data_IF_250721243214
#
_entry.id   IF_250721243214
#
_cell.length_a   1.000
_cell.length_b   1.000
_cell.length_c   1.000
_cell.angle_alpha   90.00
_cell.angle_beta   90.00
_cell.angle_gamma   90.00
#
_symmetry.space_group_name_H-M   'P 1'
#
loop_
_entity.id
_entity.type
_entity.pdbx_description
1 polymer ?
#
# COMPACT_ATOMS: atom_id res chain seq x y z
N UNK A 1 52.74 -11.36 52.70
CA UNK A 1 51.36 -12.16 52.35
C UNK A 1 50.40 -10.46 51.72
N UNK A 2 50.08 -10.42 50.63
CA UNK A 2 49.53 -9.35 50.13
C UNK A 2 48.02 -9.24 49.50
N UNK A 3 47.22 -8.58 50.55
CA UNK A 3 45.77 -9.00 50.37
C UNK A 3 45.61 -7.75 48.80
N UNK A 4 45.07 -8.39 47.51
CA UNK A 4 44.68 -7.68 46.82
C UNK A 4 43.32 -7.46 46.70
N UNK A 5 42.63 -6.30 46.72
CA UNK A 5 41.22 -5.63 47.08
C UNK A 5 40.90 -5.80 45.62
N UNK A 6 39.42 -6.51 45.57
CA UNK A 6 39.06 -7.01 44.19
C UNK A 6 38.13 -5.50 43.99
N UNK A 7 39.00 -5.06 42.83
CA UNK A 7 38.13 -4.04 41.91
C UNK A 7 37.17 -4.37 41.04
N UNK A 8 36.71 -5.90 40.79
CA UNK A 8 35.99 -6.33 39.53
C UNK A 8 34.92 -5.67 39.73
N UNK A 9 34.31 -4.95 40.54
CA UNK A 9 32.43 -4.44 40.53
C UNK A 9 32.65 -3.02 39.98
N UNK A 10 33.20 -2.19 39.64
CA UNK A 10 33.69 -1.24 39.01
C UNK A 10 34.38 -1.50 37.32
N UNK A 11 35.00 -2.53 37.33
CA UNK A 11 35.45 -3.07 36.10
C UNK A 11 34.02 -3.57 35.35
N UNK A 12 33.27 -4.05 35.98
CA UNK A 12 32.19 -4.72 35.61
C UNK A 12 31.25 -4.08 34.60
N UNK A 13 30.81 -2.21 35.48
CA UNK A 13 30.40 -1.78 35.24
C UNK A 13 30.70 -1.16 34.02
N UNK A 14 31.38 -0.14 33.60
CA UNK A 14 32.65 0.43 32.52
C UNK A 14 32.20 -0.91 31.40
N UNK A 15 31.99 -2.08 31.38
CA UNK A 15 32.16 -2.62 30.33
C UNK A 15 30.91 -2.79 29.35
N UNK A 16 29.71 -2.45 30.28
CA UNK A 16 28.32 -2.59 29.59
C UNK A 16 28.02 -0.90 29.32
N UNK A 17 28.89 -0.23 30.14
CA UNK A 17 28.04 1.18 29.19
C UNK A 17 28.82 1.24 28.10
N UNK A 18 30.58 0.80 28.22
CA UNK A 18 31.31 0.95 26.58
C UNK A 18 31.53 0.08 25.50
N UNK A 19 31.00 -0.79 25.93
CA UNK A 19 30.92 -2.22 24.83
C UNK A 19 29.54 -2.70 24.55
N UNK A 20 28.82 -2.51 25.35
CA UNK A 20 27.38 -2.96 25.76
C UNK A 20 26.65 -2.04 25.13
N UNK A 21 26.19 -0.96 25.66
CA UNK A 21 25.26 -0.27 25.34
C UNK A 21 25.73 0.35 23.89
N UNK A 22 26.66 0.79 23.28
CA UNK A 22 26.32 0.98 21.90
C UNK A 22 25.80 -0.29 20.85
N UNK A 23 26.34 -1.27 21.36
CA UNK A 23 25.86 -2.35 20.60
C UNK A 23 23.93 -2.62 20.28
N UNK A 24 24.08 -2.35 21.30
CA UNK A 24 22.16 -2.43 21.96
C UNK A 24 21.81 -1.29 21.26
N UNK A 25 22.11 -0.01 20.89
CA UNK A 25 21.91 1.07 19.93
C UNK A 25 21.82 0.80 18.57
N UNK A 26 23.01 -0.06 17.96
CA UNK A 26 23.18 -0.82 16.88
C UNK A 26 22.06 -1.52 16.40
N UNK A 27 21.80 -2.30 17.57
CA UNK A 27 20.99 -2.75 17.12
C UNK A 27 19.07 -2.68 16.77
N UNK A 28 19.11 -1.49 17.60
CA UNK A 28 17.97 -0.65 17.22
C UNK A 28 17.85 -0.12 16.16
N UNK A 29 18.85 0.83 15.78
CA UNK A 29 19.34 1.33 14.56
C UNK A 29 18.91 0.04 12.80
N UNK A 30 19.49 -0.87 13.07
CA UNK A 30 19.13 -2.38 12.23
C UNK A 30 17.56 -2.28 12.49
N UNK A 31 16.63 -2.05 13.21
CA UNK A 31 15.57 -2.54 13.73
C UNK A 31 14.21 -1.31 12.58
N UNK A 32 14.76 0.25 13.13
CA UNK A 32 14.40 1.08 12.39
C UNK A 32 14.84 1.58 10.79
N UNK A 33 15.22 0.43 9.83
CA UNK A 33 15.22 0.61 8.47
C UNK A 33 14.66 0.09 7.61
N UNK A 34 13.76 -0.84 8.55
CA UNK A 34 13.15 -1.58 7.55
C UNK A 34 11.34 -1.19 7.57
N UNK A 35 10.79 -0.42 8.41
CA UNK A 35 9.60 -0.23 8.47
C UNK A 35 10.19 2.00 7.65
N UNK A 36 10.74 1.98 6.93
CA UNK A 36 11.01 2.89 6.02
C UNK A 36 10.83 2.55 4.50
N UNK A 37 10.46 1.42 4.29
CA UNK A 37 11.24 0.48 3.16
C UNK A 37 8.79 0.18 3.10
N UNK A 38 7.92 0.82 3.48
CA UNK A 38 7.01 -0.03 3.26
C UNK A 38 5.96 1.09 2.85
N UNK A 39 6.24 2.39 2.45
CA UNK A 39 5.12 3.47 2.56
C UNK A 39 6.03 3.93 0.65
N UNK A 40 6.87 3.61 0.28
CA UNK A 40 6.94 4.00 -0.90
C UNK A 40 8.14 2.45 -2.37
N UNK A 41 7.92 1.43 -1.26
CA UNK A 41 7.77 0.50 -2.37
C UNK A 41 6.27 0.64 -3.36
N UNK A 42 6.24 1.12 -4.48
CA UNK A 42 5.75 0.57 -5.82
C UNK A 42 5.30 -0.88 -5.25
N UNK A 43 4.04 -1.28 -4.66
CA UNK A 43 3.99 -2.70 -5.29
C UNK A 43 3.49 -2.54 -7.00
N UNK A 44 4.35 -2.24 -7.53
CA UNK A 44 3.90 -1.54 -9.26
C UNK A 44 2.91 -2.33 -10.15
N UNK A 45 2.83 -3.70 -9.19
CA UNK A 45 1.77 -4.88 -9.94
C UNK A 45 0.15 -4.13 -8.98
N UNK A 46 0.22 -4.60 -7.68
CA UNK A 46 -1.14 -5.23 -7.36
C UNK A 46 -1.84 -4.26 -6.60
N UNK A 47 -2.93 -3.23 -7.15
CA UNK A 47 -3.57 -2.57 -6.87
C UNK A 47 -5.28 -3.46 -5.94
N UNK A 48 -5.90 -3.20 -5.56
CA UNK A 48 -7.61 -3.26 -4.96
C UNK A 48 -8.20 -3.51 -5.69
N UNK A 49 -9.24 -3.85 -5.96
CA UNK A 49 -10.14 -3.37 -6.73
C UNK A 49 -11.24 -2.21 -7.03
N UNK A 50 -10.99 -2.07 -8.16
CA UNK A 50 -11.74 -0.49 -8.26
C UNK A 50 -12.97 -1.00 -8.32
N UNK A 51 -14.14 0.36 -7.45
CA UNK A 51 -14.96 0.60 -8.15
C UNK A 51 -15.56 1.82 -7.78
N UNK A 52 -16.42 1.89 -9.15
CA UNK A 52 -17.02 3.66 -9.54
C UNK A 52 -18.24 3.44 -9.65
N UNK A 53 -19.09 4.21 -8.72
CA UNK A 53 -20.96 4.53 -9.13
C UNK A 53 -20.85 5.83 -9.87
N UNK A 54 -21.26 5.98 -10.83
CA UNK A 54 -21.47 7.63 -11.11
C UNK A 54 -22.19 8.34 -10.60
N UNK A 55 -23.61 7.80 -10.28
CA UNK A 55 -24.30 8.09 -9.29
C UNK A 55 -24.24 8.38 -7.96
N UNK A 56 -23.39 7.76 -7.30
CA UNK A 56 -22.70 7.88 -6.27
C UNK A 56 -22.70 9.62 -5.54
N UNK A 57 -23.32 9.91 -4.26
CA UNK A 57 -23.14 11.38 -3.70
C UNK A 57 -22.75 11.14 -2.19
N UNK A 58 -22.16 12.49 -1.76
CA UNK A 58 -21.19 12.44 -0.57
C UNK A 58 -20.39 11.98 -0.24
N UNK A 59 -20.01 12.26 1.32
CA UNK A 59 -18.60 11.89 1.48
C UNK A 59 -18.02 10.60 1.58
N UNK A 60 -17.07 10.08 0.71
CA UNK A 60 -16.80 8.50 0.30
C UNK A 60 -17.54 8.32 -0.74
N UNK A 61 -17.94 9.11 -1.70
CA UNK A 61 -18.44 8.87 -2.97
C UNK A 61 -17.79 8.37 -3.82
N UNK A 62 -17.63 6.75 -4.68
CA UNK A 62 -17.24 6.72 -5.21
C UNK A 62 -17.64 7.07 -6.85
N UNK A 63 -17.57 8.07 -7.38
CA UNK A 63 -17.70 8.13 -8.61
C UNK A 63 -16.54 8.58 -9.98
N UNK A 64 -17.37 9.18 -10.42
CA UNK A 64 -15.95 9.68 -11.88
C UNK A 64 -15.15 10.73 -11.28
N UNK A 65 -15.58 11.72 -10.59
CA UNK A 65 -15.03 13.04 -10.33
C UNK A 65 -14.10 12.59 -9.17
N UNK A 66 -14.13 11.35 -8.27
CA UNK A 66 -13.51 10.95 -7.61
C UNK A 66 -11.99 10.04 -8.70
N UNK A 67 -13.14 9.51 -9.45
CA UNK A 67 -11.83 8.26 -10.08
C UNK A 67 -10.99 9.45 -10.77
N UNK A 68 -11.38 10.65 -11.46
CA UNK A 68 -10.00 11.19 -12.46
C UNK A 68 -8.92 12.25 -11.49
N UNK A 69 -9.40 11.84 -10.09
CA UNK A 69 -8.35 12.30 -9.36
C UNK A 69 -7.57 11.49 -8.54
N UNK A 70 -7.80 10.31 -9.39
CA UNK A 70 -7.22 9.28 -8.55
C UNK A 70 -5.64 8.89 -10.37
N UNK A 71 -4.38 8.76 -9.41
CA UNK A 71 -3.03 8.44 -10.62
C UNK A 71 -3.16 7.64 -11.55
N UNK A 72 -4.52 6.43 -11.48
CA UNK A 72 -4.55 5.66 -12.50
C UNK A 72 -5.50 5.66 -13.28
N UNK A 73 -6.23 7.23 -13.37
CA UNK A 73 -7.41 7.44 -14.45
C UNK A 73 -7.09 8.59 -15.09
N UNK A 74 -6.91 8.91 -15.94
CA UNK A 74 -7.03 9.64 -17.13
C UNK A 74 -7.96 9.72 -17.82
N UNK A 75 -8.10 11.40 -18.90
CA UNK A 75 -9.22 11.49 -19.24
C UNK A 75 -10.45 12.44 -18.95
N UNK A 76 -11.65 12.44 -19.59
CA UNK A 76 -12.67 13.25 -19.26
C UNK A 76 -14.08 12.68 -19.30
N UNK A 77 -14.35 11.39 -19.63
CA UNK A 77 -15.41 10.73 -19.88
C UNK A 77 -16.53 10.94 -21.36
N UNK A 78 -15.31 11.76 -22.13
CA UNK A 78 -16.25 12.01 -23.03
C UNK A 78 -16.30 11.22 -24.56
N UNK A 79 -16.78 11.08 -25.50
CA UNK A 79 -16.48 10.36 -26.90
C UNK A 79 -15.46 10.04 -27.22
N UNK A 80 -14.60 11.79 -27.16
CA UNK A 80 -13.42 12.18 -27.74
C UNK A 80 -12.54 11.64 -27.44
N UNK A 81 -12.78 12.12 -25.67
CA UNK A 81 -11.85 11.69 -24.67
C UNK A 81 -12.03 10.84 -23.43
N UNK A 82 -12.39 9.50 -23.79
CA UNK A 82 -12.83 8.64 -22.57
C UNK A 82 -12.02 8.42 -21.44
N UNK A 83 -12.36 8.21 -20.01
CA UNK A 83 -12.13 8.00 -19.06
C UNK A 83 -10.79 7.14 -19.21
N UNK A 84 -9.58 6.76 -19.19
CA UNK A 84 -8.59 5.92 -19.12
C UNK A 84 -8.04 4.92 -18.04
N UNK A 85 -8.30 3.92 -17.61
CA UNK A 85 -8.09 3.03 -16.66
C UNK A 85 -7.19 1.70 -17.25
N UNK A 86 -5.70 2.34 -17.42
CA UNK A 86 -4.18 1.33 -17.57
C UNK A 86 -3.29 1.40 -16.76
N UNK A 87 -2.59 0.09 -17.52
CA UNK A 87 -1.56 -0.61 -16.40
C UNK A 87 -1.43 -0.69 -15.04
N UNK A 88 -2.42 -1.50 -14.69
CA UNK A 88 -2.94 -2.06 -13.96
C UNK A 88 -3.00 -3.54 -13.30
N UNK A 89 -2.22 -4.15 -12.29
CA UNK A 89 -2.40 -5.57 -11.82
C UNK A 89 -3.49 -5.44 -11.38
N UNK A 90 -4.75 -5.81 -11.11
CA UNK A 90 -5.63 -6.20 -9.78
C UNK A 90 -6.31 -7.35 -9.09
N UNK A 91 -6.34 -7.85 -8.20
CA UNK A 91 -6.96 -8.67 -7.53
C UNK A 91 -7.54 -8.46 -7.36
N UNK A 92 -9.09 -9.59 -7.58
CA UNK A 92 -10.51 -9.54 -6.86
C UNK A 92 -10.55 -10.40 -5.92
N UNK A 93 -9.54 -10.95 -5.54
CA UNK A 93 -9.58 -11.87 -3.85
C UNK A 93 -10.60 -12.57 -4.34
N UNK A 94 -10.91 -13.45 -5.20
CA UNK A 94 -11.77 -14.58 -5.07
C UNK A 94 -13.39 -13.74 -4.79
N UNK A 95 -13.50 -12.70 -4.33
CA UNK A 95 -14.54 -12.42 -3.48
C UNK A 95 -15.37 -11.12 -4.43
N UNK A 96 -14.99 -10.12 -5.55
CA UNK A 96 -14.88 -9.69 -5.93
C UNK A 96 -14.79 -9.30 -7.43
N UNK A 97 -15.26 -7.90 -8.53
CA UNK A 97 -14.99 -8.25 -10.01
C UNK A 97 -13.73 -7.07 -9.22
N UNK A 98 -12.89 -7.18 -10.45
CA UNK A 98 -11.10 -6.33 -10.36
C UNK A 98 -11.67 -5.10 -10.99
N UNK A 99 -12.51 -4.62 -11.55
CA UNK A 99 -13.09 -3.56 -12.01
C UNK A 99 -14.62 -3.56 -12.32
N UNK A 100 -15.43 -2.60 -11.08
CA UNK A 100 -16.96 -2.60 -11.54
C UNK A 100 -17.79 -1.06 -11.29
N UNK A 101 -17.87 -0.98 -12.39
CA UNK A 101 -18.63 0.14 -13.11
C UNK A 101 -20.18 0.32 -13.01
N UNK A 102 -20.83 0.87 -12.11
CA UNK A 102 -22.04 0.98 -12.40
C UNK A 102 -22.55 2.29 -12.87
N UNK A 103 -24.22 2.51 -12.79
CA UNK A 103 -24.93 3.32 -13.25
C UNK A 103 -24.20 4.39 -13.93
N UNK A 104 -23.38 4.13 -15.29
CA UNK A 104 -22.40 5.35 -15.52
C UNK A 104 -22.99 5.26 -17.27
N UNK A 105 -22.89 6.66 -17.77
CA UNK A 105 -23.04 6.74 -18.93
C UNK A 105 -21.51 7.23 -19.36
N UNK A 106 -20.86 7.48 -19.15
CA UNK A 106 -19.29 8.47 -19.34
C UNK A 106 -18.73 7.07 -20.47
N UNK A 107 -17.91 7.62 -21.03
CA UNK A 107 -16.94 6.58 -22.17
C UNK A 107 -16.08 6.18 -21.43
N UNK A 108 -15.57 5.08 -21.14
CA UNK A 108 -14.34 4.54 -20.76
C UNK A 108 -13.39 3.54 -21.27
N UNK A 109 -12.02 3.49 -21.45
CA UNK A 109 -11.51 2.46 -21.84
C UNK A 109 -10.66 2.12 -20.65
N UNK A 110 -10.53 0.60 -20.74
CA UNK A 110 -9.72 -0.33 -19.79
C UNK A 110 -8.28 -0.99 -20.44
N UNK A 111 -7.68 -0.60 -20.45
CA UNK A 111 -6.10 -1.49 -21.47
C UNK A 111 -5.28 -1.50 -20.57
N UNK A 112 -4.47 -2.85 -21.03
CA UNK A 112 -2.86 -2.86 -20.27
C UNK A 112 -3.03 -3.02 -18.68
N UNK A 113 -4.09 -3.82 -18.66
CA UNK A 113 -4.49 -4.25 -17.34
C UNK A 113 -4.31 -6.27 -16.91
N UNK A 114 -3.69 -6.25 -15.87
CA UNK A 114 -3.81 -7.76 -15.58
C UNK A 114 -4.97 -7.79 -14.53
N UNK A 115 -6.02 -8.50 -15.30
CA UNK A 115 -6.79 -8.84 -13.83
C UNK A 115 -7.07 -9.90 -13.50
N UNK A 116 -7.15 -10.92 -12.42
CA UNK A 116 -6.75 -11.83 -12.12
C UNK A 116 -7.76 -12.35 -10.47
N UNK A 117 -8.23 -13.53 -10.54
CA UNK A 117 -8.87 -13.97 -8.95
C UNK A 117 -10.33 -12.94 -8.99
N UNK A 118 -10.88 -12.83 -9.71
CA UNK A 118 -12.38 -12.57 -9.52
C UNK A 118 -13.78 -13.40 -9.44
N UNK A 119 -14.39 -13.35 -8.33
CA UNK A 119 -15.32 -13.65 -8.49
C UNK A 119 -16.69 -13.04 -9.39
N UNK A 120 -18.23 -13.71 -9.70
CA UNK A 120 -18.92 -13.54 -9.75
C UNK A 120 -19.67 -12.59 -8.77
N UNK A 121 -20.34 -11.38 -8.50
CA UNK A 121 -21.53 -11.55 -7.38
C UNK A 121 -22.36 -12.10 -7.72
N UNK A 122 -22.92 -13.09 -6.89
CA UNK A 122 -24.51 -13.72 -7.52
C UNK A 122 -25.47 -12.75 -7.18
N UNK A 123 -25.62 -11.21 -7.58
CA UNK A 123 -26.45 -9.96 -7.75
C UNK A 123 -27.36 -10.54 -9.26
N UNK A 124 -28.46 -11.25 -8.68
CA UNK A 124 -29.46 -11.56 -9.49
C UNK A 124 -29.69 -10.52 -10.42
N UNK A 125 -29.78 -10.43 -11.50
CA UNK A 125 -29.59 -9.80 -12.43
C UNK A 125 -30.73 -9.29 -13.31
#
# INVERSE_FOLDING_TARGET
MIKMRSKTKKISILIIVGFVFPLLVNLRFNFSVEQNFIENIECSALKAPIFINDTATGVNAHNWTWAEEQPWCSGSGTDIDPYVIQNLIINGFETASCIEIRNSTAFFIIKDCTLYNSSASSDNA
#
